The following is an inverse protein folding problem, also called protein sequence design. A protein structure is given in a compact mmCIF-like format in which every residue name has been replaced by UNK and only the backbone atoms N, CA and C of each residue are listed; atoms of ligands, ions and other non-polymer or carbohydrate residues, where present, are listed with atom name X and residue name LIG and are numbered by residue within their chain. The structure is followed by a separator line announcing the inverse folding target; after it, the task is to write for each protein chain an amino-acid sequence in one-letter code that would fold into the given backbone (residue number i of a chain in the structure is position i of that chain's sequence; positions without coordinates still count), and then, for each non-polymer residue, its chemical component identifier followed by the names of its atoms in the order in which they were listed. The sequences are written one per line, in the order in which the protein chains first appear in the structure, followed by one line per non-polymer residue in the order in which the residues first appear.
data_IF_890095464403
#
_entry.id   IF_890095464403
#
_cell.length_a   1.000
_cell.length_b   1.000
_cell.length_c   1.000
_cell.angle_alpha   90.00
_cell.angle_beta   90.00
_cell.angle_gamma   90.00
#
_symmetry.space_group_name_H-M   'P 1'
#
loop_
_entity.id
_entity.type
_entity.pdbx_description
1 polymer ?
#
# COMPACT_ATOMS: atom_id res chain seq x y z
N UNK A 1 48.17 -37.80 -33.17
CA UNK A 1 47.57 -37.05 -31.36
C UNK A 1 46.45 -35.47 -32.45
N UNK A 2 45.22 -35.68 -32.40
CA UNK A 2 44.69 -34.82 -32.47
C UNK A 2 43.78 -34.08 -31.22
N UNK A 3 44.26 -32.88 -31.16
CA UNK A 3 43.59 -32.16 -29.74
C UNK A 3 42.01 -31.32 -30.36
N UNK A 4 41.17 -31.97 -29.60
CA UNK A 4 39.74 -31.16 -29.45
C UNK A 4 39.33 -30.16 -28.76
N UNK A 5 39.46 -29.40 -29.36
CA UNK A 5 39.07 -27.75 -28.26
C UNK A 5 37.63 -28.06 -27.90
N UNK A 6 37.09 -28.56 -26.79
CA UNK A 6 35.57 -28.32 -26.53
C UNK A 6 35.72 -26.67 -26.39
N UNK A 7 34.86 -26.10 -27.17
CA UNK A 7 34.21 -24.53 -26.92
C UNK A 7 33.34 -24.49 -25.84
N UNK A 8 33.07 -23.95 -24.38
CA UNK A 8 31.95 -24.01 -23.51
C UNK A 8 31.19 -22.50 -23.83
N UNK A 9 29.97 -22.57 -24.21
CA UNK A 9 29.04 -21.45 -24.95
C UNK A 9 28.33 -21.05 -23.44
N UNK A 10 28.66 -19.93 -22.95
CA UNK A 10 28.10 -19.09 -22.05
C UNK A 10 26.61 -18.91 -22.11
N UNK A 11 25.55 -19.24 -21.89
CA UNK A 11 24.91 -19.07 -21.83
C UNK A 11 24.37 -17.56 -20.63
N UNK A 12 23.79 -16.30 -21.96
CA UNK A 12 23.68 -15.24 -20.62
C UNK A 12 21.85 -15.45 -20.07
N UNK A 13 22.36 -15.53 -18.31
CA UNK A 13 21.22 -15.18 -17.69
C UNK A 13 20.03 -14.03 -17.76
N UNK A 14 19.21 -14.22 -18.47
CA UNK A 14 17.87 -12.93 -18.83
C UNK A 14 17.73 -12.69 -17.33
N UNK A 15 18.34 -11.75 -16.42
CA UNK A 15 17.53 -11.26 -15.06
C UNK A 15 16.33 -10.47 -15.30
N UNK A 16 14.94 -11.62 -15.55
CA UNK A 16 13.85 -10.58 -15.78
C UNK A 16 13.35 -10.07 -13.82
N UNK A 17 14.02 -8.70 -14.59
CA UNK A 17 13.44 -7.53 -13.74
C UNK A 17 11.95 -7.56 -13.64
N UNK A 18 11.55 -7.54 -12.61
CA UNK A 18 10.20 -7.48 -12.21
C UNK A 18 9.91 -6.05 -12.44
N UNK A 19 9.32 -4.92 -13.40
CA UNK A 19 9.13 -3.70 -13.20
C UNK A 19 7.72 -3.33 -12.16
N UNK A 20 7.75 -2.71 -10.86
CA UNK A 20 6.86 -2.28 -10.34
C UNK A 20 6.53 -0.96 -11.76
N UNK A 21 5.22 -1.48 -12.05
CA UNK A 21 4.65 -0.08 -12.93
C UNK A 21 5.04 1.49 -12.09
N UNK A 22 6.25 2.18 -12.38
CA UNK A 22 6.00 3.42 -11.70
C UNK A 22 5.24 4.01 -12.46
N UNK A 23 4.40 4.70 -11.78
CA UNK A 23 3.34 5.56 -12.44
C UNK A 23 3.56 7.03 -12.74
N UNK A 24 3.69 7.83 -13.76
CA UNK A 24 3.65 9.05 -13.85
C UNK A 24 3.65 10.38 -13.04
N UNK A 25 4.53 10.96 -12.55
CA UNK A 25 4.04 12.38 -11.18
C UNK A 25 2.99 12.97 -12.11
N UNK A 26 2.02 13.39 -11.07
CA UNK A 26 0.62 14.14 -11.06
C UNK A 26 -0.26 13.44 -11.38
N UNK A 27 -0.17 12.15 -11.83
CA UNK A 27 -1.60 11.38 -12.38
C UNK A 27 -2.33 10.45 -10.93
N UNK A 28 -3.85 10.58 -10.86
CA UNK A 28 -4.36 10.13 -9.91
C UNK A 28 -3.62 8.31 -10.14
N UNK A 29 -3.70 7.86 -8.87
CA UNK A 29 -3.63 6.30 -8.95
C UNK A 29 -4.29 5.57 -7.76
N UNK A 30 -5.09 4.48 -8.18
CA UNK A 30 -5.84 3.94 -7.50
C UNK A 30 -4.68 3.25 -6.72
N UNK A 31 -4.75 3.22 -5.12
CA UNK A 31 -3.93 2.63 -3.85
C UNK A 31 -4.07 0.88 -4.10
N UNK A 32 -2.71 0.23 -4.51
CA UNK A 32 -2.66 -1.18 -4.41
C UNK A 32 -3.25 -1.91 -3.20
N UNK A 33 -3.52 -2.90 -3.22
CA UNK A 33 -4.15 -3.81 -1.91
C UNK A 33 -2.70 -4.42 -1.57
N UNK A 34 -2.14 -4.79 0.23
CA UNK A 34 -1.48 -5.12 0.29
C UNK A 34 -1.88 -6.07 1.64
N UNK A 35 -1.15 -7.64 1.84
CA UNK A 35 -1.69 -8.06 3.28
C UNK A 35 -0.15 -8.72 3.44
N UNK A 36 0.23 -8.25 4.86
CA UNK A 36 1.23 -8.14 5.89
C UNK A 36 0.98 -9.91 6.70
N UNK A 37 0.09 -10.85 6.36
CA UNK A 37 0.15 -12.39 6.91
C UNK A 37 1.84 -12.83 6.42
N UNK A 38 2.01 -12.50 5.13
CA UNK A 38 3.39 -13.42 4.63
C UNK A 38 4.30 -12.16 4.40
N UNK A 39 4.99 -12.48 5.27
CA UNK A 39 6.77 -11.06 5.50
C UNK A 39 7.19 -11.88 4.11
N UNK A 40 7.32 -12.77 3.94
CA UNK A 40 8.38 -13.22 2.31
C UNK A 40 7.84 -12.16 1.18
N UNK A 41 5.99 -11.96 0.88
CA UNK A 41 6.28 -11.80 -0.18
C UNK A 41 5.58 -10.09 0.35
N UNK A 42 5.53 -9.28 1.60
CA UNK A 42 4.92 -8.38 1.60
C UNK A 42 6.30 -7.33 1.21
N UNK A 43 6.08 -6.25 0.72
CA UNK A 43 7.54 -5.30 0.45
C UNK A 43 8.12 -4.76 1.56
N UNK A 44 8.66 -4.88 1.70
CA UNK A 44 9.82 -4.62 3.10
C UNK A 44 9.27 -2.89 2.91
N UNK A 45 9.17 -1.79 2.17
CA UNK A 45 9.06 -0.66 2.47
C UNK A 45 7.74 -0.44 3.40
N UNK A 46 6.87 -1.21 3.02
CA UNK A 46 5.22 -1.35 3.73
C UNK A 46 5.61 -1.77 5.22
N UNK A 47 6.30 -3.00 5.29
CA UNK A 47 6.59 -2.79 7.02
C UNK A 47 6.97 -1.81 7.29
N UNK A 48 7.87 -1.02 7.15
CA UNK A 48 8.88 0.08 7.74
C UNK A 48 7.74 1.27 7.96
N UNK A 49 6.75 1.32 7.52
CA UNK A 49 5.53 2.27 7.27
C UNK A 49 4.42 1.95 8.59
N UNK A 50 4.12 0.64 8.68
CA UNK A 50 3.58 -0.11 9.72
C UNK A 50 3.84 -1.23 11.19
N UNK A 51 4.80 -0.49 10.96
CA UNK A 51 5.46 -1.28 12.32
C UNK A 51 4.84 -1.61 13.95
N UNK A 52 4.31 -0.77 13.88
CA UNK A 52 3.69 -0.12 15.51
C UNK A 52 2.17 -1.21 14.90
N UNK A 53 1.76 -0.78 13.88
CA UNK A 53 0.42 -1.84 13.88
C UNK A 53 0.47 -3.28 13.47
N UNK A 54 1.07 -3.65 13.16
CA UNK A 54 1.67 -5.23 12.75
C UNK A 54 2.09 -5.92 14.25
N UNK A 55 2.53 -4.83 15.04
CA UNK A 55 3.19 -5.57 16.23
C UNK A 55 2.04 -5.57 17.31
N UNK A 56 0.74 -4.30 17.18
CA UNK A 56 -0.10 -4.51 17.66
C UNK A 56 -1.16 -5.25 17.63
N UNK A 57 -1.24 -5.62 16.31
CA UNK A 57 -2.42 -6.85 15.89
C UNK A 57 -1.70 -8.10 16.13
N UNK A 58 -0.30 -8.40 16.20
CA UNK A 58 0.36 -9.80 16.51
C UNK A 58 0.19 -9.96 17.75
N UNK A 59 -0.07 -9.09 18.70
CA UNK A 59 -0.01 -8.95 20.30
C UNK A 59 -1.39 -9.43 20.57
N UNK A 60 -2.40 -8.79 19.38
CA UNK A 60 -3.41 -9.03 19.98
C UNK A 60 -4.29 -10.65 19.89
N UNK A 61 -3.59 -10.75 18.72
CA UNK A 61 -4.08 -12.27 18.06
C UNK A 61 -3.14 -13.48 18.98
N UNK A 62 -2.27 -13.20 19.92
CA UNK A 62 -1.12 -13.86 21.01
C UNK A 62 -1.47 -13.71 22.13
N UNK A 63 -1.81 -12.45 22.61
CA UNK A 63 -2.36 -12.71 23.98
C UNK A 63 -4.09 -12.56 24.31
N UNK A 64 -4.74 -11.65 23.38
CA UNK A 64 -6.29 -12.23 23.44
C UNK A 64 -6.64 -13.10 22.59
N UNK A 65 -6.48 -13.47 21.57
CA UNK A 65 -7.20 -14.63 21.42
C UNK A 65 -6.58 -15.97 21.17
N UNK A 66 -5.47 -15.52 21.78
CA UNK A 66 -4.77 -17.25 22.67
C UNK A 66 -4.55 -18.26 21.41
N UNK A 67 -3.62 -17.19 19.93
CA UNK A 67 -3.52 -17.93 19.20
C UNK A 67 -1.87 -17.96 18.54
N UNK A 68 -0.88 -18.79 18.11
CA UNK A 68 0.16 -19.17 17.06
C UNK A 68 0.23 -18.55 16.02
N UNK A 69 1.36 -17.44 15.93
CA UNK A 69 1.09 -16.71 14.57
C UNK A 69 1.80 -17.75 13.48
N UNK A 70 2.45 -19.04 13.80
CA UNK A 70 3.39 -19.88 13.30
C UNK A 70 3.99 -19.39 12.17
N UNK A 71 4.90 -17.97 12.29
CA UNK A 71 5.87 -17.36 11.48
C UNK A 71 5.22 -16.34 10.60
N UNK A 72 3.89 -16.54 10.56
CA UNK A 72 2.91 -15.25 9.90
C UNK A 72 2.81 -14.05 11.19
N UNK A 73 2.50 -13.03 10.57
CA UNK A 73 1.57 -11.83 11.02
C UNK A 73 0.40 -12.06 11.07
N UNK A 74 -0.15 -11.44 11.78
CA UNK A 74 -2.17 -11.35 12.09
C UNK A 74 -2.26 -10.25 10.65
N UNK A 75 -3.85 -10.56 10.36
CA UNK A 75 -4.14 -10.20 9.04
C UNK A 75 -3.51 -8.46 9.41
N UNK A 76 -3.12 -7.93 9.00
CA UNK A 76 -3.25 -6.30 8.27
C UNK A 76 -3.42 -6.00 7.31
N UNK A 77 -4.15 -5.31 6.66
CA UNK A 77 -3.89 -4.65 5.28
C UNK A 77 -3.82 -3.70 4.99
N UNK A 78 -3.58 -3.25 3.73
CA UNK A 78 -2.86 -1.92 3.83
C UNK A 78 -3.36 -1.53 2.29
N UNK A 79 -4.07 -0.66 2.29
CA UNK A 79 -3.80 -0.04 0.30
C UNK A 79 -2.28 1.24 0.47
N UNK A 80 -2.01 0.78 -0.85
CA UNK A 80 -0.49 1.78 -1.35
C UNK A 80 -0.64 2.53 -2.60
N UNK A 81 0.31 3.41 -2.64
CA UNK A 81 0.46 3.97 -4.03
C UNK A 81 2.31 4.58 -4.15
N UNK A 82 3.06 4.15 -4.53
CA UNK A 82 4.63 4.62 -4.66
C UNK A 82 4.69 5.46 -6.20
N UNK A 83 5.55 6.72 -6.08
CA UNK A 83 5.89 7.49 -6.45
C UNK A 83 7.56 7.69 -6.53
N UNK A 84 8.16 8.20 -7.98
CA UNK A 84 9.46 8.06 -7.38
C UNK A 84 9.86 9.73 -7.46
N UNK A 85 10.32 10.50 -6.66
CA UNK A 85 10.74 11.48 -6.61
C UNK A 85 12.51 12.34 -6.71
N UNK A 86 13.07 12.23 -7.74
CA UNK A 86 14.45 12.62 -7.97
C UNK A 86 15.57 11.65 -7.47
N UNK A 87 15.01 9.96 -7.81
CA UNK A 87 15.79 9.08 -6.90
C UNK A 87 15.43 8.68 -5.24
N UNK A 88 13.96 10.05 -4.94
CA UNK A 88 13.60 9.43 -3.62
C UNK A 88 12.18 8.73 -4.10
N UNK A 89 11.86 7.61 -3.19
CA UNK A 89 10.51 7.19 -2.75
C UNK A 89 9.31 7.85 -2.35
N UNK A 90 8.75 8.64 -2.73
CA UNK A 90 7.37 8.74 -1.89
C UNK A 90 6.19 7.53 -1.50
N UNK A 91 5.77 7.21 -0.70
CA UNK A 91 4.43 5.82 -0.36
C UNK A 91 4.02 6.69 0.44
N UNK A 92 2.69 6.56 0.32
CA UNK A 92 1.47 6.88 0.58
C UNK A 92 0.56 5.64 0.96
N UNK A 93 0.50 5.31 2.38
CA UNK A 93 -0.23 3.82 2.55
C UNK A 93 -1.11 4.25 3.65
N UNK A 94 -2.49 3.56 3.16
CA UNK A 94 -3.42 3.22 4.62
C UNK A 94 -3.63 1.92 4.79
N UNK A 95 -3.87 1.86 6.28
CA UNK A 95 -4.04 0.54 7.03
C UNK A 95 -4.89 0.20 7.66
N UNK A 96 -5.85 -0.30 7.16
CA UNK A 96 -6.94 -1.20 8.22
C UNK A 96 -6.41 -1.39 9.03
N UNK A 97 -6.67 -0.88 10.45
CA UNK A 97 -5.96 -1.30 11.85
C UNK A 97 -7.61 -0.67 13.04
N UNK A 98 -7.05 -1.01 14.50
CA UNK A 98 -7.80 -0.41 15.06
C UNK A 98 -8.08 1.08 15.38
N UNK A 99 -7.32 1.31 14.58
CA UNK A 99 -7.38 2.76 14.88
C UNK A 99 -8.16 3.69 13.60
N UNK A 100 -8.75 2.67 12.97
CA UNK A 100 -9.98 3.30 11.83
C UNK A 100 -11.29 3.29 12.65
N UNK A 101 -11.69 4.16 12.55
CA UNK A 101 -13.50 4.50 12.82
C UNK A 101 -14.22 3.74 11.80
N UNK A 102 -14.99 2.64 12.18
CA UNK A 102 -15.28 2.21 11.03
C UNK A 102 -16.84 3.18 10.50
N UNK A 103 -17.32 3.40 9.13
CA UNK A 103 -17.77 3.68 8.35
C UNK A 103 -19.56 3.41 9.10
N UNK A 104 -20.31 4.66 9.34
CA UNK A 104 -21.89 4.47 9.12
C UNK A 104 -22.47 3.56 8.29
N UNK A 105 -22.85 1.94 8.26
CA UNK A 105 -23.34 1.39 7.90
C UNK A 105 -24.89 1.70 8.05
N UNK A 106 -25.41 2.79 7.35
CA UNK A 106 -26.74 3.16 7.27
C UNK A 106 -27.37 2.71 6.45
N UNK A 107 -28.83 2.21 6.40
CA UNK A 107 -28.87 1.09 5.53
C UNK A 107 -29.45 2.31 4.74
N UNK A 108 -29.96 3.63 4.48
CA UNK A 108 -30.11 4.25 4.07
C UNK A 108 -29.50 5.86 3.64
N UNK A 109 -27.99 5.81 3.94
CA UNK A 109 -27.35 6.61 3.55
C UNK A 109 -25.96 5.74 2.54
N UNK A 110 -26.27 4.60 2.57
CA UNK A 110 -24.83 3.79 1.59
C UNK A 110 -24.25 3.60 2.80
N UNK A 111 -23.01 3.06 2.02
CA UNK A 111 -21.66 2.23 2.66
C UNK A 111 -20.63 3.53 2.66
N UNK A 112 -20.64 4.02 3.99
CA UNK A 112 -19.34 4.98 4.43
C UNK A 112 -18.06 4.60 4.42
N UNK A 113 -17.07 4.90 3.70
CA UNK A 113 -15.93 4.31 3.76
C UNK A 113 -15.22 4.06 5.37
N UNK A 114 -14.55 3.33 5.91
CA UNK A 114 -14.18 3.74 7.14
C UNK A 114 -12.92 5.14 7.27
N UNK A 115 -12.77 5.62 8.26
CA UNK A 115 -11.86 6.78 8.23
C UNK A 115 -10.40 6.19 8.90
N UNK A 116 -9.51 6.06 8.33
CA UNK A 116 -8.40 5.20 8.99
C UNK A 116 -7.04 6.60 8.92
N UNK A 117 -5.86 5.80 9.47
CA UNK A 117 -4.07 6.34 9.43
C UNK A 117 -3.99 6.41 8.10
N UNK A 118 -3.78 7.62 7.63
CA UNK A 118 -2.80 7.64 6.26
C UNK A 118 -1.59 7.91 6.68
N UNK A 119 -0.50 6.92 6.15
CA UNK A 119 0.75 7.57 6.14
C UNK A 119 1.73 7.86 5.10
N UNK A 120 2.24 8.99 4.70
CA UNK A 120 3.68 9.41 3.77
C UNK A 120 4.74 9.68 4.17
N UNK A 121 5.06 8.29 3.75
CA UNK A 121 6.86 8.47 3.77
C UNK A 121 7.54 8.38 3.08
N UNK A 122 8.28 8.91 2.91
CA UNK A 122 9.91 9.25 2.03
C UNK A 122 10.90 8.00 2.03
N UNK A 123 11.46 7.60 1.12
CA UNK A 123 12.48 7.22 1.36
C UNK A 123 13.93 7.21 0.52
N UNK A 124 15.15 6.91 0.81
CA UNK A 124 16.27 6.99 0.21
C UNK A 124 16.93 5.53 0.05
N UNK A 125 16.61 5.27 -1.08
CA UNK A 125 16.76 3.68 -1.60
C UNK A 125 15.76 2.99 0.10
N UNK A 126 16.28 2.30 0.79
CA UNK A 126 15.49 1.27 1.85
C UNK A 126 15.46 2.06 2.79
N UNK A 127 15.93 3.49 2.91
CA UNK A 127 15.98 4.46 4.10
C UNK A 127 15.13 5.11 4.68
N UNK A 128 14.24 4.80 5.45
CA UNK A 128 13.64 5.95 5.53
C UNK A 128 13.79 7.30 6.23
N UNK A 129 13.13 8.58 5.77
CA UNK A 129 13.51 9.51 5.87
C UNK A 129 12.44 10.39 6.25
N UNK A 130 11.08 10.09 6.31
CA UNK A 130 10.62 10.64 6.97
C UNK A 130 8.88 9.73 7.29
N UNK A 131 7.95 10.19 7.87
CA UNK A 131 7.00 9.69 7.93
C UNK A 131 5.31 10.87 8.54
N UNK A 132 4.96 11.22 7.58
CA UNK A 132 3.67 12.63 8.18
C UNK A 132 2.46 11.44 7.95
N UNK A 133 1.85 11.87 9.38
CA UNK A 133 0.52 10.60 9.65
C UNK A 133 -0.34 11.87 9.72
N UNK A 134 -1.90 11.22 8.74
CA UNK A 134 -2.73 12.14 8.15
C UNK A 134 -4.16 11.18 8.46
N UNK A 135 -5.34 11.84 8.52
CA UNK A 135 -6.34 10.71 8.57
C UNK A 135 -7.01 10.75 7.17
N UNK A 136 -7.30 9.98 6.53
CA UNK A 136 -7.97 9.55 5.32
C UNK A 136 -9.22 8.47 5.29
N UNK A 137 -9.66 8.19 4.06
CA UNK A 137 -10.56 6.92 3.94
C UNK A 137 -10.05 5.77 3.29
N UNK A 138 -10.55 4.43 4.19
CA UNK A 138 -10.29 3.17 3.38
C UNK A 138 -11.69 2.52 3.18
N UNK A 139 -11.04 2.45 1.40
CA UNK A 139 -12.60 1.92 0.74
C UNK A 139 -12.29 0.40 0.88
N UNK A 140 -13.37 0.01 1.84
CA UNK A 140 -12.43 -1.60 1.50
C UNK A 140 -13.42 -1.80 0.09
N UNK A 141 -11.63 -2.47 -0.56
CA UNK A 141 -12.34 -3.28 -1.97
C UNK A 141 -13.46 -4.35 -1.73
N UNK A 142 -14.56 -4.09 -1.63
CA UNK A 142 -15.02 -5.45 -1.29
C UNK A 142 -14.99 -6.52 -1.99
N UNK A 143 -14.57 -8.06 -1.59
CA UNK A 143 -14.58 -9.04 -2.07
C UNK A 143 -12.72 -9.21 -3.55
N UNK A 144 -12.09 -9.81 -2.97
CA UNK A 144 -10.98 -10.11 -3.93
C UNK A 144 -11.08 -10.71 -5.03
N UNK A 145 -12.40 -11.06 -5.35
CA UNK A 145 -13.03 -12.26 -6.50
C UNK A 145 -13.78 -11.27 -7.11
N UNK A 146 -13.97 -10.37 -6.32
CA UNK A 146 -15.03 -9.49 -7.83
C UNK A 146 -14.36 -9.03 -8.85
N UNK A 147 -14.48 -9.29 -10.42
CA UNK A 147 -13.92 -8.42 -11.35
C UNK A 147 -13.42 -6.96 -10.97
N UNK A 148 -12.11 -6.35 -11.39
CA UNK A 148 -11.96 -5.44 -11.35
C UNK A 148 -13.08 -4.35 -12.19
N UNK A 149 -13.28 -4.80 -13.13
CA UNK A 149 -15.01 -3.89 -14.09
C UNK A 149 -16.00 -3.56 -12.64
N UNK A 150 -15.95 -4.16 -11.73
CA UNK A 150 -17.40 -4.33 -11.12
C UNK A 150 -17.26 -3.37 -9.34
N UNK A 151 -15.35 -3.26 -9.41
CA UNK A 151 -15.18 -2.46 -8.29
C UNK A 151 -15.24 -0.64 -8.64
N UNK A 152 -16.32 -0.48 -7.95
CA UNK A 152 -17.03 0.68 -7.75
C UNK A 152 -16.42 1.69 -6.50
N UNK A 153 -15.75 1.14 -5.37
CA UNK A 153 -15.34 1.65 -4.50
C UNK A 153 -13.45 1.97 -4.52
N UNK A 154 -12.74 2.68 -4.46
CA UNK A 154 -11.47 3.14 -4.31
C UNK A 154 -10.97 4.11 -4.11
N UNK A 155 -9.65 3.71 -3.67
CA UNK A 155 -8.75 5.22 -2.82
C UNK A 155 -7.43 4.90 -3.95
N UNK A 156 -7.97 6.78 -4.04
CA UNK A 156 -6.75 6.95 -5.44
C UNK A 156 -5.75 8.12 -4.36
N UNK A 157 -4.46 8.28 -4.58
CA UNK A 157 -3.25 8.99 -4.51
C UNK A 157 -2.95 9.97 -5.54
N UNK A 158 -2.65 10.58 -5.51
CA UNK A 158 -1.88 11.63 -6.29
C UNK A 158 -0.77 12.22 -6.00
N UNK A 159 0.47 12.26 -6.41
CA UNK A 159 1.55 13.27 -5.31
C UNK A 159 2.58 13.99 -6.88
N UNK A 160 2.29 15.11 -6.25
CA UNK A 160 2.52 16.24 -7.52
C UNK A 160 4.57 16.80 -6.73
N UNK A 161 5.58 16.56 -7.54
CA UNK A 161 6.64 16.52 -7.00
C UNK A 161 6.77 18.03 -7.35
N UNK A 162 6.51 18.97 -8.25
CA UNK A 162 6.59 20.43 -7.69
C UNK A 162 6.61 21.25 -6.72
N UNK A 163 5.12 20.69 -6.24
CA UNK A 163 4.40 21.47 -4.84
C UNK A 163 4.82 20.47 -3.61
N UNK A 164 5.23 19.35 -3.75
CA UNK A 164 5.58 18.66 -3.22
C UNK A 164 4.37 18.01 -2.36
N UNK A 165 3.40 17.92 -2.74
CA UNK A 165 2.36 17.51 -1.88
C UNK A 165 1.94 16.52 -2.43
N UNK A 166 1.07 15.48 -1.88
CA UNK A 166 0.09 14.24 -1.75
C UNK A 166 -1.00 14.98 -2.29
N UNK A 167 -1.96 13.80 -2.61
CA UNK A 167 -3.74 14.41 -2.48
C UNK A 167 -4.35 12.56 -2.63
N UNK A 168 -5.35 12.84 -2.01
CA UNK A 168 -5.83 11.62 -1.49
C UNK A 168 -7.27 11.65 -2.16
N UNK A 169 -7.79 10.82 -2.63
CA UNK A 169 -9.47 10.78 -3.38
C UNK A 169 -10.12 9.54 -3.02
N UNK A 170 -11.34 9.38 -2.30
CA UNK A 170 -11.73 7.90 -2.18
C UNK A 170 -13.13 8.04 -2.72
N UNK A 171 -14.00 6.64 -3.56
CA UNK A 171 -15.11 7.19 -4.65
C UNK A 171 -15.54 5.64 -3.65
N UNK A 172 -17.20 5.78 -3.69
CA UNK A 172 -18.16 5.15 -3.20
C UNK A 172 -18.91 4.77 -4.40
N UNK A 173 -19.69 3.44 -4.78
CA UNK A 173 -20.68 3.52 -5.59
C UNK A 173 -19.84 4.05 -6.97
N UNK A 174 -18.78 4.93 -7.46
CA UNK A 174 -18.50 5.54 -8.07
C UNK A 174 -18.76 6.69 -7.88
N UNK A 175 -18.69 7.06 -7.22
CA UNK A 175 -19.25 8.67 -6.44
C UNK A 175 -17.81 9.16 -6.04
N UNK A 176 -17.26 10.25 -6.16
CA UNK A 176 -15.95 10.13 -4.78
C UNK A 176 -16.98 10.89 -3.83
N UNK A 177 -16.38 10.94 -2.58
CA UNK A 177 -16.42 11.25 -1.26
C UNK A 177 -15.97 12.35 -0.69
N UNK A 178 -16.58 13.54 -1.00
CA UNK A 178 -15.71 14.66 -0.92
C UNK A 178 -15.08 14.79 0.46
N UNK A 179 -15.59 14.27 1.75
CA UNK A 179 -15.45 14.24 3.12
C UNK A 179 -13.80 13.88 3.35
N UNK A 180 -13.55 12.47 2.57
CA UNK A 180 -12.50 11.60 2.58
C UNK A 180 -11.19 12.59 1.46
N UNK A 181 -11.48 13.96 0.73
CA UNK A 181 -10.42 14.33 -0.27
C UNK A 181 -9.60 15.08 0.96
N UNK A 182 -8.18 14.85 0.71
CA UNK A 182 -7.47 15.63 1.89
C UNK A 182 -5.73 16.08 0.54
N UNK A 183 -5.41 17.12 0.95
CA UNK A 183 -4.29 17.89 -0.10
C UNK A 183 -2.99 17.59 1.48
N UNK A 184 -1.73 16.88 1.47
CA UNK A 184 -0.76 17.18 2.61
C UNK A 184 0.29 17.87 1.85
N UNK A 185 1.07 18.88 2.32
CA UNK A 185 2.52 19.13 2.00
C UNK A 185 3.00 18.28 2.25
N UNK A 186 3.91 17.71 2.01
CA UNK A 186 5.35 16.50 2.51
C UNK A 186 6.98 17.27 2.35
N UNK A 187 6.98 18.69 2.36
CA UNK A 187 7.86 19.56 2.64
C UNK A 187 7.77 19.92 3.28
#
# INVERSE_FOLDING_TARGET
MRLRFLTFALAPLAVVGISAAQSSPGAWQPMAFHDFRTPSTTDPLQTLVWPDVIREANAYVTTELKRPLDGKNALVTALSATYNDGGRTVMVSIALSRQCDSGANDKNAGIEPSTCPVRIATFDGAKLLSIKTVTGCYADHADPDLPAKNRSDDTFARFDPASGTVQLRTTVGGKIVPSCNRTVSIK
#
